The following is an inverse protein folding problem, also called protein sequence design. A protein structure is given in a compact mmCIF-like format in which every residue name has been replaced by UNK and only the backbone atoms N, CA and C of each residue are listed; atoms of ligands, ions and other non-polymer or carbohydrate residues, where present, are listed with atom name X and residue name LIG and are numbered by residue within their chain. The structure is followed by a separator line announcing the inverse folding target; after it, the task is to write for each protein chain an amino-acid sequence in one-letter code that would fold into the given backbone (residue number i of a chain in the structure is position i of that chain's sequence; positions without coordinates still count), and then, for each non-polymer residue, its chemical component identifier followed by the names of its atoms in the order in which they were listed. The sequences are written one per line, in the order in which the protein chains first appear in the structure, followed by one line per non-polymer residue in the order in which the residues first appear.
data_IF_741696582044
#
_entry.id   IF_741696582044
#
_cell.length_a   1.000
_cell.length_b   1.000
_cell.length_c   1.000
_cell.angle_alpha   90.00
_cell.angle_beta   90.00
_cell.angle_gamma   90.00
#
_symmetry.space_group_name_H-M   'P 1'
#
loop_
_entity.id
_entity.type
_entity.pdbx_description
1 polymer ?
#
# COMPACT_ATOMS: atom_id res chain seq x y z
N UNK A 1 -40.55 34.20 -74.98
CA UNK A 1 -41.19 34.42 -73.35
C UNK A 1 -39.90 32.92 -72.60
N UNK A 2 -39.32 33.73 -71.92
CA UNK A 2 -37.95 32.39 -71.46
C UNK A 2 -37.93 32.57 -70.10
N UNK A 3 -38.40 31.20 -69.61
CA UNK A 3 -38.38 31.09 -68.08
C UNK A 3 -37.08 30.50 -67.80
N UNK A 4 -36.72 30.97 -66.57
CA UNK A 4 -35.23 30.44 -66.00
C UNK A 4 -35.97 29.68 -64.69
N UNK A 5 -35.77 28.69 -64.86
CA UNK A 5 -35.87 27.78 -63.64
C UNK A 5 -34.12 27.77 -62.84
N UNK A 6 -34.31 28.57 -61.41
CA UNK A 6 -33.86 28.45 -60.54
C UNK A 6 -33.41 27.23 -59.62
N UNK A 7 -33.11 26.19 -59.59
CA UNK A 7 -32.67 25.07 -58.60
C UNK A 7 -31.95 25.52 -57.65
N UNK A 8 -32.47 25.82 -56.56
CA UNK A 8 -32.23 25.71 -54.81
C UNK A 8 -31.56 24.61 -54.45
N UNK A 9 -30.21 24.64 -54.58
CA UNK A 9 -29.65 23.37 -54.01
C UNK A 9 -29.04 23.36 -52.68
N UNK A 10 -30.13 22.95 -51.46
CA UNK A 10 -29.87 22.80 -50.42
C UNK A 10 -28.86 21.76 -50.04
N UNK A 11 -27.50 22.22 -49.58
CA UNK A 11 -26.51 21.51 -49.22
C UNK A 11 -27.08 21.21 -47.55
N UNK A 12 -27.78 20.74 -47.12
CA UNK A 12 -28.11 19.66 -45.72
C UNK A 12 -26.26 19.14 -45.29
N UNK A 13 -25.82 20.08 -44.78
CA UNK A 13 -24.62 19.70 -44.07
C UNK A 13 -24.80 18.88 -42.76
N UNK A 14 -25.33 17.40 -42.79
CA UNK A 14 -24.63 16.44 -41.93
C UNK A 14 -23.70 16.59 -40.75
N UNK A 15 -23.93 17.77 -39.76
CA UNK A 15 -22.95 17.82 -38.77
C UNK A 15 -23.02 16.17 -38.34
N UNK A 16 -22.38 15.31 -38.41
CA UNK A 16 -22.04 13.73 -37.62
C UNK A 16 -21.36 14.34 -36.25
N UNK A 17 -21.26 14.75 -35.19
CA UNK A 17 -21.04 15.02 -34.48
C UNK A 17 -20.51 13.32 -33.58
N UNK A 18 -19.29 13.55 -34.02
CA UNK A 18 -18.43 11.43 -34.43
C UNK A 18 -18.45 11.77 -32.39
N UNK A 19 -19.06 11.46 -31.46
CA UNK A 19 -18.62 11.45 -30.45
C UNK A 19 -17.64 9.90 -30.17
N UNK A 20 -16.61 10.58 -30.04
CA UNK A 20 -14.87 9.69 -29.45
C UNK A 20 -15.73 9.51 -28.34
N UNK A 21 -16.39 8.09 -28.40
CA UNK A 21 -15.77 8.16 -26.85
C UNK A 21 -14.75 7.82 -26.54
N UNK A 22 -13.87 8.65 -25.69
CA UNK A 22 -12.53 8.57 -25.13
C UNK A 22 -12.58 7.52 -24.25
N UNK A 23 -11.84 6.60 -24.68
CA UNK A 23 -11.16 5.34 -24.35
C UNK A 23 -10.74 5.36 -23.01
N UNK A 24 -11.11 5.01 -21.98
CA UNK A 24 -10.54 5.30 -20.43
C UNK A 24 -8.94 4.92 -20.63
N UNK A 25 -8.23 5.88 -20.44
CA UNK A 25 -6.61 6.05 -20.11
C UNK A 25 -6.15 4.70 -19.39
N UNK A 26 -5.48 3.91 -20.35
CA UNK A 26 -4.54 2.91 -19.32
C UNK A 26 -3.44 3.26 -18.37
N UNK A 27 -3.93 2.53 -17.19
CA UNK A 27 -2.80 2.71 -16.04
C UNK A 27 -2.56 1.82 -15.82
N UNK A 28 -0.89 1.10 -15.52
CA UNK A 28 -0.19 0.21 -14.86
C UNK A 28 0.05 0.23 -13.64
N UNK A 29 -0.82 -0.39 -12.82
CA UNK A 29 -0.02 -0.25 -11.06
C UNK A 29 0.38 -1.39 -10.78
N UNK A 30 1.38 -1.13 -10.30
CA UNK A 30 2.34 -2.43 -9.40
C UNK A 30 2.49 -2.50 -8.39
N UNK A 31 2.02 -3.91 -7.74
CA UNK A 31 1.99 -4.12 -6.05
C UNK A 31 3.32 -4.29 -5.57
N UNK A 32 3.69 -4.53 -4.55
CA UNK A 32 5.05 -4.75 -4.05
C UNK A 32 4.56 -6.67 -3.33
N UNK A 33 3.72 -6.73 -3.73
CA UNK A 33 3.45 -8.34 -3.08
C UNK A 33 2.45 -9.37 -4.08
N UNK A 34 2.03 -9.99 -4.08
CA UNK A 34 1.18 -10.98 -4.47
C UNK A 34 -0.34 -10.52 -4.05
N UNK A 35 -1.37 -10.91 -4.89
CA UNK A 35 -2.76 -10.13 -4.25
C UNK A 35 -3.05 -10.86 -3.27
N UNK A 36 -3.41 -9.77 -2.64
CA UNK A 36 -4.02 -10.30 -0.85
C UNK A 36 -5.13 -9.03 -0.37
N UNK A 37 -5.69 -9.01 0.51
CA UNK A 37 -6.46 -8.29 1.06
C UNK A 37 -6.29 -6.76 1.31
N UNK A 38 -4.56 -6.77 1.40
CA UNK A 38 -3.74 -5.39 1.87
C UNK A 38 -3.40 -4.88 0.73
N UNK A 39 -4.19 -5.50 -0.69
CA UNK A 39 -4.32 -4.93 -1.51
C UNK A 39 -6.18 -4.51 -2.01
N UNK A 40 -7.08 -4.75 -1.72
CA UNK A 40 -8.34 -4.97 -1.22
C UNK A 40 -8.58 -3.80 -1.59
N UNK A 41 -8.46 -2.67 -1.34
CA UNK A 41 -9.40 -1.33 -1.78
C UNK A 41 -9.07 -1.22 -3.14
N UNK A 42 -7.90 -1.00 -3.75
CA UNK A 42 -7.46 -1.00 -5.21
C UNK A 42 -8.61 -2.21 -5.75
N UNK A 43 -8.40 -3.87 -5.69
CA UNK A 43 -9.32 -4.23 -6.37
C UNK A 43 -10.64 -4.27 -6.17
N UNK A 44 -11.26 -3.31 -5.36
CA UNK A 44 -12.68 -2.86 -4.55
C UNK A 44 -12.95 -1.77 -5.96
N UNK A 45 -11.86 -0.79 -5.98
CA UNK A 45 -12.38 0.56 -6.82
C UNK A 45 -12.40 0.01 -8.74
N UNK A 46 -11.42 -1.25 -8.98
CA UNK A 46 -12.11 -1.74 -10.06
C UNK A 46 -13.33 -2.35 -10.15
N UNK A 47 -13.37 -3.43 -9.22
CA UNK A 47 -15.11 -4.12 -9.11
C UNK A 47 -15.77 -3.44 -9.15
N UNK A 48 -15.98 -1.62 -8.33
CA UNK A 48 -17.12 -1.04 -8.24
C UNK A 48 -17.30 -0.42 -9.63
N UNK A 49 -15.89 0.23 -10.83
CA UNK A 49 -15.49 0.72 -11.83
C UNK A 49 -15.05 2.05 -11.17
N UNK A 50 -14.57 2.07 -9.99
CA UNK A 50 -14.57 3.45 -9.68
C UNK A 50 -13.17 4.42 -10.36
N UNK A 51 -12.31 3.60 -10.92
CA UNK A 51 -11.46 4.30 -11.80
C UNK A 51 -11.91 4.80 -13.08
N UNK A 52 -12.79 3.70 -13.74
CA UNK A 52 -13.69 4.21 -14.87
C UNK A 52 -14.52 5.27 -14.71
N UNK A 53 -14.98 5.70 -13.79
CA UNK A 53 -15.73 6.87 -13.94
C UNK A 53 -15.21 7.91 -13.81
N UNK A 54 -13.69 8.04 -13.47
CA UNK A 54 -12.94 9.71 -14.31
C UNK A 54 -12.25 8.70 -15.01
N UNK A 55 -12.22 8.17 -15.64
CA UNK A 55 -11.99 8.24 -17.07
C UNK A 55 -10.38 7.38 -17.52
N UNK A 56 -10.06 6.25 -16.19
CA UNK A 56 -9.22 5.36 -16.25
C UNK A 56 -9.53 3.91 -16.14
N UNK A 57 -8.53 3.29 -17.12
CA UNK A 57 -9.00 1.73 -16.76
C UNK A 57 -7.49 0.89 -16.38
N UNK A 58 -7.30 0.28 -15.42
CA UNK A 58 -6.31 0.55 -14.29
C UNK A 58 -6.43 -1.44 -14.44
N UNK A 59 -5.24 -2.08 -14.48
CA UNK A 59 -4.69 -2.53 -14.66
C UNK A 59 -3.27 -2.91 -13.24
N UNK A 60 -4.05 -3.93 -12.32
CA UNK A 60 -2.88 -4.92 -11.60
C UNK A 60 -1.90 -5.17 -11.65
N UNK A 61 -0.53 -4.98 -11.73
CA UNK A 61 0.38 -6.22 -11.61
C UNK A 61 1.56 -6.38 -10.56
N UNK A 62 0.78 -7.94 -10.43
CA UNK A 62 1.42 -8.06 -9.17
C UNK A 62 2.87 -8.41 -8.58
N UNK A 63 3.60 -7.95 -7.31
CA UNK A 63 4.51 -8.05 -6.80
C UNK A 63 5.13 -9.35 -6.63
N UNK A 64 5.85 -10.05 -5.59
CA UNK A 64 6.01 -10.79 -4.53
C UNK A 64 7.73 -11.06 -4.59
N UNK A 65 7.86 -12.38 -3.85
CA UNK A 65 9.19 -12.26 -3.16
C UNK A 65 10.24 -12.37 -4.79
N UNK A 66 11.17 -11.11 -4.26
CA UNK A 66 12.27 -10.96 -5.50
C UNK A 66 11.87 -10.10 -6.58
N UNK A 67 10.45 -9.37 -6.79
CA UNK A 67 10.35 -8.71 -7.63
C UNK A 67 10.32 -7.05 -7.36
N UNK A 68 10.96 -6.53 -8.42
CA UNK A 68 11.18 -5.45 -8.27
C UNK A 68 10.55 -4.34 -8.99
N UNK A 69 9.44 -4.02 -8.85
CA UNK A 69 8.72 -3.33 -9.16
C UNK A 69 9.07 -1.79 -9.02
N UNK A 70 9.32 -1.40 -8.10
CA UNK A 70 10.00 0.40 -7.74
C UNK A 70 11.22 0.48 -9.55
N UNK A 71 11.88 -0.67 -9.66
CA UNK A 71 12.70 -0.72 -10.44
C UNK A 71 12.01 -0.14 -12.17
N UNK A 72 10.75 -0.97 -12.24
CA UNK A 72 9.89 -0.66 -13.23
C UNK A 72 9.24 0.75 -13.23
N UNK A 73 8.76 1.34 -12.02
CA UNK A 73 8.42 2.87 -12.00
C UNK A 73 9.49 3.85 -12.42
N UNK A 74 10.52 3.31 -11.66
CA UNK A 74 12.11 3.97 -12.41
C UNK A 74 12.32 4.30 -13.84
N UNK A 75 11.75 2.84 -13.91
CA UNK A 75 12.11 2.87 -15.80
C UNK A 75 11.18 3.27 -16.92
N UNK A 76 10.59 3.97 -16.36
CA UNK A 76 8.64 4.20 -17.20
C UNK A 76 7.97 3.09 -17.40
N UNK A 77 7.95 1.97 -16.90
CA UNK A 77 7.18 0.75 -17.37
C UNK A 77 5.83 0.46 -16.80
N UNK A 78 5.39 1.33 -15.89
CA UNK A 78 4.47 1.39 -15.05
C UNK A 78 4.18 3.04 -14.31
N UNK A 79 2.97 3.19 -14.26
CA UNK A 79 2.56 4.38 -13.50
C UNK A 79 2.46 4.65 -12.47
N UNK A 80 2.48 3.48 -11.62
CA UNK A 80 2.22 3.83 -10.02
C UNK A 80 2.68 2.61 -9.34
N UNK A 81 3.15 2.79 -8.36
CA UNK A 81 3.58 1.64 -7.57
C UNK A 81 3.14 1.49 -5.81
N UNK A 82 3.07 0.41 -5.78
CA UNK A 82 2.74 0.42 -4.35
C UNK A 82 4.02 -0.19 -3.49
N UNK A 83 4.58 1.05 -2.72
CA UNK A 83 5.26 0.97 -2.09
C UNK A 83 5.33 0.34 -0.56
N UNK A 84 5.93 -0.17 0.57
CA UNK A 84 5.98 -0.33 1.82
C UNK A 84 5.90 0.88 2.56
N UNK A 85 6.96 1.70 3.50
CA UNK A 85 6.79 2.91 4.22
C UNK A 85 8.59 3.78 3.52
N UNK A 86 7.69 5.26 4.20
CA UNK A 86 8.65 6.12 3.60
C UNK A 86 10.09 6.17 3.71
N UNK A 87 10.77 5.09 3.88
CA UNK A 87 12.45 5.24 3.87
C UNK A 87 12.75 5.10 2.57
N UNK A 88 12.29 3.96 1.83
CA UNK A 88 13.00 3.85 0.38
C UNK A 88 12.11 5.08 -0.48
N UNK A 89 11.10 5.96 -0.44
CA UNK A 89 10.90 7.13 -1.28
C UNK A 89 12.07 8.27 -0.92
N UNK A 90 12.75 8.24 0.62
CA UNK A 90 13.29 9.52 1.00
C UNK A 90 14.98 8.92 0.38
N UNK A 91 15.41 7.57 0.54
CA UNK A 91 16.36 7.19 0.00
C UNK A 91 16.56 7.55 -1.40
N UNK A 92 15.41 6.97 -2.14
CA UNK A 92 15.40 7.39 -3.76
C UNK A 92 15.89 8.81 -4.00
N UNK A 93 15.21 9.66 -3.61
CA UNK A 93 15.32 11.17 -3.32
C UNK A 93 16.66 11.77 -3.62
N UNK A 94 17.10 10.80 -2.43
CA UNK A 94 18.27 11.22 -1.87
C UNK A 94 19.57 11.22 -3.07
N UNK A 95 19.50 9.70 -4.30
CA UNK A 95 20.12 9.35 -5.01
C UNK A 95 19.72 9.79 -6.01
N UNK A 96 18.79 11.36 -6.13
CA UNK A 96 18.58 12.10 -7.62
C UNK A 96 17.24 11.48 -8.25
N UNK A 97 16.87 10.37 -7.81
CA UNK A 97 15.54 9.73 -8.52
C UNK A 97 13.98 10.23 -8.17
N UNK A 98 13.75 11.03 -8.73
CA UNK A 98 12.26 11.86 -8.72
C UNK A 98 11.24 11.33 -8.68
N UNK A 99 11.20 10.28 -7.69
CA UNK A 99 9.64 9.52 -7.23
C UNK A 99 9.02 10.87 -5.71
N UNK A 100 7.82 10.36 -6.10
CA UNK A 100 6.71 11.09 -5.53
C UNK A 100 5.92 10.50 -4.51
N UNK A 101 5.51 10.37 -2.95
CA UNK A 101 4.37 9.43 -2.90
C UNK A 101 3.58 10.35 -2.85
N UNK A 102 2.16 10.37 -3.11
CA UNK A 102 1.11 10.58 -3.30
C UNK A 102 -0.17 10.61 -2.62
N UNK A 103 0.11 9.24 -1.82
CA UNK A 103 -1.09 8.73 -0.88
C UNK A 103 -0.43 7.67 0.42
N UNK A 104 -0.78 7.86 1.08
CA UNK A 104 -0.51 6.31 2.26
C UNK A 104 -1.81 6.02 2.62
N UNK A 105 -2.32 4.45 2.29
CA UNK A 105 -3.28 3.82 2.97
C UNK A 105 -3.14 3.31 3.86
N UNK A 106 -1.70 2.84 4.22
CA UNK A 106 -1.92 2.49 5.83
C UNK A 106 -1.30 3.32 6.77
N UNK A 107 -2.27 3.64 7.93
CA UNK A 107 -1.91 4.20 8.93
C UNK A 107 -0.76 3.88 9.98
N UNK A 108 -1.12 2.69 10.09
CA UNK A 108 -0.10 1.68 10.79
C UNK A 108 0.85 0.47 9.60
N UNK A 109 1.87 0.63 9.49
CA UNK A 109 2.68 -0.11 9.49
C UNK A 109 2.37 -1.63 9.64
N UNK A 110 1.88 -2.53 9.43
CA UNK A 110 1.23 -3.97 9.76
C UNK A 110 2.83 -5.01 9.92
N UNK A 111 3.83 -4.08 10.02
CA UNK A 111 5.25 -5.19 10.20
C UNK A 111 5.07 -5.31 12.08
N UNK A 112 5.68 -6.78 11.69
CA UNK A 112 5.49 -7.60 13.31
C UNK A 112 6.78 -7.90 13.54
N UNK A 113 6.74 -8.46 14.69
CA UNK A 113 7.50 -9.35 14.60
C UNK A 113 7.36 -10.34 15.46
N UNK A 114 6.92 -11.66 15.64
CA UNK A 114 6.61 -13.36 15.93
C UNK A 114 7.27 -13.76 17.03
N UNK A 115 7.16 -14.58 17.92
CA UNK A 115 7.83 -15.52 18.67
C UNK A 115 7.14 -16.64 19.13
N UNK A 116 7.77 -17.64 19.36
CA UNK A 116 6.66 -18.54 20.03
C UNK A 116 6.11 -18.39 21.20
N UNK A 117 4.86 -18.66 21.65
CA UNK A 117 4.36 -18.57 23.33
C UNK A 117 4.92 -19.79 24.11
N UNK A 118 4.93 -19.16 25.48
CA UNK A 118 5.67 -19.69 26.68
C UNK A 118 6.77 -20.12 26.77
N UNK A 119 7.59 -19.67 25.91
CA UNK A 119 8.84 -19.82 26.15
C UNK A 119 10.11 -18.66 26.27
N UNK A 120 9.69 -18.10 27.23
CA UNK A 120 9.88 -16.80 27.76
C UNK A 120 10.40 -15.35 27.01
N UNK A 121 9.80 -15.95 25.95
CA UNK A 121 9.67 -14.23 24.53
C UNK A 121 8.26 -14.05 24.44
N UNK A 122 7.56 -13.81 25.86
CA UNK A 122 5.96 -13.46 26.06
C UNK A 122 5.66 -12.22 25.52
N UNK A 123 6.76 -11.19 25.76
CA UNK A 123 6.45 -9.54 25.53
C UNK A 123 7.72 -9.21 25.16
N UNK A 124 7.69 -7.74 24.41
CA UNK A 124 8.86 -6.90 23.70
C UNK A 124 10.46 -7.13 24.17
N UNK A 125 10.27 -6.71 25.59
CA UNK A 125 11.51 -6.94 26.16
C UNK A 125 11.90 -8.19 25.84
N UNK A 126 11.58 -9.06 25.94
CA UNK A 126 12.05 -10.48 26.38
C UNK A 126 11.83 -10.99 24.74
N UNK A 127 11.40 -10.43 23.67
CA UNK A 127 11.53 -11.00 22.17
C UNK A 127 13.04 -10.39 21.41
N UNK A 128 13.87 -9.34 22.32
CA UNK A 128 15.09 -9.29 21.55
C UNK A 128 15.98 -10.65 22.29
N UNK A 129 15.76 -11.42 23.02
CA UNK A 129 16.40 -12.97 23.34
C UNK A 129 16.11 -14.06 22.29
N UNK A 130 15.47 -13.51 21.79
CA UNK A 130 15.18 -14.56 19.98
C UNK A 130 16.74 -14.81 19.06
N UNK A 131 17.23 -16.13 19.18
CA UNK A 131 18.03 -16.68 18.07
C UNK A 131 17.81 -17.65 17.90
N UNK A 132 17.83 -18.16 16.65
CA UNK A 132 17.72 -16.72 15.50
C UNK A 132 16.50 -16.07 15.25
N UNK A 133 16.58 -14.71 14.87
CA UNK A 133 15.45 -13.68 14.32
C UNK A 133 15.47 -13.83 13.00
N UNK A 134 14.68 -14.13 11.89
CA UNK A 134 14.49 -14.18 10.63
C UNK A 134 14.03 -12.91 9.92
N UNK A 135 14.68 -12.11 10.06
CA UNK A 135 14.58 -11.15 9.01
C UNK A 135 14.97 -10.63 7.25
N UNK A 136 14.07 -10.53 6.88
CA UNK A 136 14.35 -10.33 5.37
C UNK A 136 15.56 -9.04 4.69
N UNK A 137 15.85 -9.18 3.87
CA UNK A 137 17.13 -8.20 3.43
C UNK A 137 16.30 -6.44 3.24
N UNK A 138 15.32 -6.63 3.02
CA UNK A 138 14.03 -5.39 2.80
C UNK A 138 14.47 -4.74 4.10
N UNK A 139 13.24 -5.86 5.45
CA UNK A 139 13.09 -5.43 6.44
C UNK A 139 14.81 -5.37 7.52
N UNK A 140 16.04 -5.65 7.00
CA UNK A 140 17.16 -5.47 7.02
C UNK A 140 17.53 -4.01 7.52
N UNK A 141 17.36 -3.42 6.20
CA UNK A 141 17.96 -1.94 6.06
C UNK A 141 16.93 -0.75 5.81
N UNK A 142 15.82 -1.47 7.17
CA UNK A 142 15.29 -0.39 7.14
C UNK A 142 14.06 -0.85 8.76
N UNK A 143 13.17 -1.54 9.20
CA UNK A 143 12.58 -1.68 10.32
C UNK A 143 13.55 -2.08 11.55
N UNK A 144 14.63 -3.47 10.99
CA UNK A 144 15.44 -3.68 12.13
C UNK A 144 16.79 -3.08 12.43
N UNK A 145 16.98 -2.17 11.60
CA UNK A 145 18.06 -1.21 12.31
C UNK A 145 17.76 -0.42 12.71
N UNK A 146 16.57 -0.02 13.12
CA UNK A 146 15.70 0.64 14.08
C UNK A 146 15.13 0.13 15.25
N UNK A 147 15.20 -1.27 15.61
CA UNK A 147 15.38 -2.23 16.38
C UNK A 147 16.64 -2.66 17.31
N UNK A 148 17.76 -2.69 16.56
CA UNK A 148 18.78 -2.86 17.02
C UNK A 148 19.20 -1.03 17.65
N UNK A 149 18.95 -0.11 17.30
CA UNK A 149 19.51 1.25 17.87
C UNK A 149 18.54 1.57 18.90
N UNK A 150 17.55 1.17 18.83
CA UNK A 150 16.01 1.98 19.37
C UNK A 150 16.01 0.96 20.84
N UNK A 151 16.01 -0.31 20.19
CA UNK A 151 15.65 -1.69 21.01
C UNK A 151 16.57 -2.42 21.33
N UNK A 152 17.46 -2.33 21.06
CA UNK A 152 18.65 -3.37 21.31
C UNK A 152 18.89 -4.56 21.40
N UNK A 153 17.77 -4.84 19.87
CA UNK A 153 18.46 -6.15 19.44
C UNK A 153 19.38 -5.72 18.77
N UNK A 154 20.40 -7.47 17.98
CA UNK A 154 21.49 -7.31 17.85
C UNK A 154 21.80 -7.97 16.12
N UNK A 155 22.23 -7.50 15.74
CA UNK A 155 22.61 -8.05 14.24
C UNK A 155 23.06 -8.76 14.00
N UNK A 156 23.74 -9.82 15.13
CA UNK A 156 24.24 -11.10 14.98
C UNK A 156 22.94 -12.20 14.99
N UNK A 157 21.81 -11.86 15.86
CA UNK A 157 20.22 -12.68 15.57
C UNK A 157 19.95 -13.21 14.57
N UNK A 158 20.05 -12.25 13.28
CA UNK A 158 19.65 -12.34 11.89
C UNK A 158 20.03 -13.20 11.51
N UNK A 159 19.28 -13.88 10.80
CA UNK A 159 19.01 -15.16 9.89
C UNK A 159 18.09 -14.17 8.30
N UNK A 160 18.35 -14.77 7.59
CA UNK A 160 17.30 -14.30 6.20
C UNK A 160 16.53 -14.99 6.25
N UNK A 161 15.48 -13.95 5.94
CA UNK A 161 13.94 -14.81 5.85
C UNK A 161 13.76 -14.35 4.41
N UNK A 162 13.76 -16.12 3.88
CA UNK A 162 12.79 -16.11 2.59
C UNK A 162 11.83 -15.90 2.43
N UNK A 163 10.65 -15.45 3.05
CA UNK A 163 9.20 -15.82 3.02
C UNK A 163 8.62 -17.51 3.26
N UNK A 164 9.28 -17.85 4.29
CA UNK A 164 8.98 -19.58 4.33
C UNK A 164 9.27 -19.56 5.98
N UNK A 165 7.94 -19.64 6.69
CA UNK A 165 8.03 -19.83 8.25
C UNK A 165 8.49 -21.46 8.74
N UNK A 166 8.99 -22.03 8.03
CA UNK A 166 9.25 -23.62 8.26
C UNK A 166 10.45 -23.38 9.53
N UNK A 167 11.49 -23.09 9.53
CA UNK A 167 12.83 -22.50 9.82
C UNK A 167 12.26 -22.10 11.32
N UNK A 168 11.27 -20.91 11.22
CA UNK A 168 10.50 -20.43 12.55
C UNK A 168 9.86 -21.66 13.61
N UNK A 169 8.63 -22.44 12.79
CA UNK A 169 8.09 -23.44 13.23
C UNK A 169 8.96 -24.67 13.93
N UNK A 170 10.20 -24.76 13.23
CA UNK A 170 11.05 -26.15 13.61
C UNK A 170 12.18 -25.74 15.01
N UNK A 171 11.86 -24.19 14.92
CA UNK A 171 13.01 -23.59 16.21
C UNK A 171 12.01 -22.80 17.49
N UNK A 172 11.90 -23.49 18.62
CA UNK A 172 11.08 -23.10 19.24
C UNK A 172 11.86 -20.90 19.54
N UNK A 173 13.15 -21.21 19.82
CA UNK A 173 14.27 -19.97 20.23
C UNK A 173 13.87 -19.31 19.55
N UNK A 174 13.35 -19.22 18.31
CA UNK A 174 13.32 -18.58 16.99
C UNK A 174 12.44 -16.94 17.29
N UNK A 175 12.81 -16.31 16.53
CA UNK A 175 11.43 -14.94 15.94
C UNK A 175 12.05 -15.00 14.90
N UNK A 176 10.84 -14.29 14.01
CA UNK A 176 10.36 -13.95 12.60
C UNK A 176 9.60 -12.91 12.35
N UNK A 177 9.88 -12.17 12.02
CA UNK A 177 9.10 -11.15 10.92
C UNK A 177 7.97 -11.41 10.08
N UNK A 178 6.98 -10.90 9.92
CA UNK A 178 5.72 -10.80 9.16
C UNK A 178 4.94 -9.56 9.30
N UNK A 179 3.71 -10.46 8.51
CA UNK A 179 2.68 -9.17 8.70
C UNK A 179 1.27 -9.23 9.53
N UNK A 180 0.66 -8.56 10.23
CA UNK A 180 -0.12 -8.97 11.23
C UNK A 180 -1.02 -9.94 10.91
N UNK A 181 -1.26 -9.26 9.39
CA UNK A 181 -2.72 -9.53 8.32
C UNK A 181 -2.36 -11.10 7.90
N UNK A 182 -0.89 -11.73 7.78
CA UNK A 182 -0.79 -12.60 7.00
C UNK A 182 -0.06 -13.90 7.43
N UNK A 183 1.41 -13.52 8.34
CA UNK A 183 1.82 -14.70 9.03
C UNK A 183 1.45 -15.54 10.43
N UNK A 184 0.91 -14.49 11.18
CA UNK A 184 -0.21 -15.66 11.94
C UNK A 184 -0.86 -16.28 11.87
N UNK A 185 -1.75 -15.99 11.10
CA UNK A 185 -2.57 -17.02 10.25
C UNK A 185 -2.09 -17.84 9.70
N UNK A 186 -1.13 -18.21 8.95
CA UNK A 186 -0.38 -19.51 8.41
C UNK A 186 0.52 -20.09 9.34
N UNK A 187 0.81 -19.44 10.13
CA UNK A 187 1.59 -20.02 11.33
C UNK A 187 0.35 -21.09 12.36
N UNK A 188 -0.80 -20.42 12.68
CA UNK A 188 -1.71 -20.67 13.45
C UNK A 188 -2.34 -22.22 12.53
N UNK A 189 -2.37 -22.18 11.58
CA UNK A 189 -2.90 -23.02 10.13
C UNK A 189 -2.00 -24.04 10.29
N UNK A 190 -0.43 -24.13 10.37
CA UNK A 190 0.11 -25.21 10.16
C UNK A 190 0.63 -25.95 11.34
N UNK A 191 0.48 -25.19 12.49
CA UNK A 191 0.76 -25.64 13.77
C UNK A 191 -0.26 -25.68 14.86
N UNK A 192 -1.37 -25.27 14.64
CA UNK A 192 -2.57 -25.21 15.87
C UNK A 192 -2.42 -24.27 16.78
N UNK A 193 -0.90 -23.56 16.83
CA UNK A 193 -0.63 -22.55 17.90
C UNK A 193 -0.67 -20.95 17.61
N UNK A 194 -1.41 -19.94 18.07
CA UNK A 194 -1.04 -18.89 17.48
C UNK A 194 0.38 -18.19 17.95
N UNK A 195 1.48 -17.77 17.21
CA UNK A 195 2.29 -17.02 17.59
C UNK A 195 1.64 -15.93 19.09
N UNK A 196 3.17 -15.55 19.51
CA UNK A 196 3.15 -14.20 20.37
C UNK A 196 3.45 -12.98 18.73
N UNK A 197 2.82 -11.61 18.91
CA UNK A 197 2.75 -10.86 18.00
C UNK A 197 3.17 -9.31 18.46
N UNK A 198 3.92 -8.82 17.84
CA UNK A 198 4.58 -7.14 18.49
C UNK A 198 4.44 -6.43 17.13
N UNK A 199 3.53 -5.80 17.23
CA UNK A 199 3.40 -4.64 16.07
C UNK A 199 3.90 -3.34 16.45
N UNK A 200 5.44 -3.23 15.47
CA UNK A 200 6.15 -2.60 15.88
C UNK A 200 5.50 -1.33 15.45
N UNK A 201 4.40 -1.11 14.88
CA UNK A 201 4.13 0.47 15.29
C UNK A 201 3.79 0.70 16.91
N UNK A 202 3.30 -0.16 17.63
CA UNK A 202 2.97 0.22 18.77
C UNK A 202 4.04 0.18 19.57
N UNK A 203 5.79 0.01 19.56
CA UNK A 203 6.89 0.34 19.83
C UNK A 203 7.18 1.48 19.61
N UNK A 204 6.85 2.16 18.57
CA UNK A 204 7.65 3.79 17.60
C UNK A 204 7.54 3.21 16.16
N UNK A 205 7.95 2.61 15.81
CA UNK A 205 7.80 1.99 14.35
C UNK A 205 7.13 2.49 13.45
N UNK A 206 6.71 4.00 13.56
CA UNK A 206 5.17 5.07 13.21
C UNK A 206 5.47 5.44 11.70
N UNK A 207 5.88 4.73 10.88
CA UNK A 207 5.82 4.75 9.56
C UNK A 207 4.04 4.88 9.02
N UNK A 208 4.35 5.84 7.68
CA UNK A 208 2.68 5.44 6.75
C UNK A 208 3.47 4.22 6.19
N UNK A 209 2.63 3.40 5.69
CA UNK A 209 2.67 1.96 4.55
C UNK A 209 1.74 1.98 3.83
N UNK A 210 2.22 1.27 2.54
CA UNK A 210 0.91 0.92 1.07
C UNK A 210 0.91 2.50 0.95
N UNK A 211 2.15 2.75 0.61
CA UNK A 211 2.24 4.22 0.17
C UNK A 211 2.47 3.99 -1.86
N UNK A 212 1.84 4.99 -2.36
CA UNK A 212 1.20 5.10 -3.89
C UNK A 212 2.58 5.93 -4.25
N UNK A 213 3.29 5.41 -4.90
CA UNK A 213 4.54 6.07 -5.66
C UNK A 213 4.67 5.99 -7.04
N UNK A 214 4.94 7.42 -7.46
CA UNK A 214 5.06 7.74 -8.80
C UNK A 214 6.11 8.32 -9.22
N UNK A 215 6.37 8.92 -10.32
CA UNK A 215 7.98 9.58 -10.83
C UNK A 215 7.05 11.60 -10.86
N UNK A 216 7.40 12.66 -10.37
CA UNK A 216 7.56 13.50 -10.41
C UNK A 216 7.23 14.08 -11.18
N UNK A 217 7.45 13.62 -13.10
CA UNK A 217 7.04 14.10 -14.43
C UNK A 217 5.26 13.72 -14.14
N UNK A 218 4.58 12.68 -13.49
CA UNK A 218 3.21 12.35 -13.59
C UNK A 218 2.78 12.89 -12.83
N UNK A 219 3.42 13.78 -11.64
CA UNK A 219 2.67 14.50 -11.32
C UNK A 219 2.33 16.14 -11.72
N UNK A 220 3.55 16.30 -12.35
CA UNK A 220 3.48 17.50 -12.94
C UNK A 220 2.67 17.80 -14.18
N UNK A 221 2.87 17.03 -15.16
CA UNK A 221 2.33 16.77 -16.23
C UNK A 221 0.77 15.90 -16.61
N UNK A 222 0.40 14.78 -15.94
CA UNK A 222 -0.57 14.31 -15.52
C UNK A 222 -1.45 14.51 -14.25
N UNK A 223 -1.63 15.68 -13.80
CA UNK A 223 -2.16 15.63 -12.35
C UNK A 223 -3.55 15.30 -12.17
N UNK A 224 -4.41 15.35 -13.23
CA UNK A 224 -5.75 14.94 -13.14
C UNK A 224 -6.14 13.50 -13.19
N UNK A 225 -5.18 12.74 -13.57
CA UNK A 225 -4.70 10.70 -13.65
C UNK A 225 -4.31 11.11 -12.38
N UNK A 226 -3.79 11.35 -11.60
CA UNK A 226 -2.97 10.72 -10.27
C UNK A 226 -4.14 11.29 -9.28
N UNK A 227 -4.82 12.19 -9.62
CA UNK A 227 -5.90 12.81 -8.69
C UNK A 227 -7.02 11.79 -9.02
N UNK A 228 -7.33 11.31 -9.97
CA UNK A 228 -8.72 10.19 -10.51
C UNK A 228 -8.54 9.17 -9.62
N UNK A 229 -6.85 8.40 -9.51
CA UNK A 229 -6.18 7.15 -9.13
C UNK A 229 -5.92 7.24 -7.71
N UNK A 230 -6.14 8.30 -7.49
CA UNK A 230 -6.03 8.38 -5.45
C UNK A 230 -7.37 8.61 -4.82
N UNK A 231 -8.34 8.93 -5.70
CA UNK A 231 -9.55 9.40 -4.95
C UNK A 231 -10.38 8.26 -5.80
N UNK A 232 -10.24 7.18 -6.61
CA UNK A 232 -11.14 5.63 -6.45
C UNK A 232 -10.46 4.79 -6.09
N UNK A 233 -9.22 5.19 -5.48
CA UNK A 233 -8.60 4.20 -4.37
C UNK A 233 -9.20 3.87 -3.19
N UNK A 234 -9.07 5.84 -2.76
CA UNK A 234 -9.94 5.88 -1.55
C UNK A 234 -11.66 5.49 -1.22
N UNK A 235 -11.93 5.54 -2.57
CA UNK A 235 -13.49 5.17 -2.09
C UNK A 235 -13.45 3.58 -1.86
N UNK A 236 -12.70 3.14 -3.36
CA UNK A 236 -12.24 1.58 -3.10
C UNK A 236 -12.38 0.82 -1.45
N UNK A 237 -11.37 1.70 -0.84
CA UNK A 237 -11.26 1.36 0.33
C UNK A 237 -12.16 1.59 1.15
N UNK A 238 -13.08 2.40 1.50
CA UNK A 238 -13.87 2.88 2.31
C UNK A 238 -14.64 1.32 1.57
N UNK A 239 -15.01 1.22 0.27
CA UNK A 239 -16.14 -0.43 0.11
C UNK A 239 -15.26 -1.27 0.44
N UNK A 240 -14.72 -1.51 0.69
CA UNK A 240 -13.31 -2.88 0.90
C UNK A 240 -13.87 -2.73 2.66
N UNK A 241 -13.56 -1.99 2.87
CA UNK A 241 -13.94 -2.09 4.64
C UNK A 241 -15.03 -2.20 5.14
N UNK A 242 -15.60 -1.39 4.43
CA UNK A 242 -17.32 -1.33 5.06
C UNK A 242 -18.44 -1.74 4.38
N UNK A 243 -18.47 -1.45 2.96
CA UNK A 243 -19.46 -2.36 2.25
C UNK A 243 -19.22 -4.17 1.91
N UNK A 244 -19.01 -4.25 0.76
CA UNK A 244 -19.18 -5.62 0.10
C UNK A 244 -18.29 -5.83 -0.40
N UNK A 245 -17.57 -6.68 0.05
CA UNK A 245 -15.71 -7.12 -0.71
C UNK A 245 -15.76 -8.19 -1.70
N UNK A 246 -17.23 -8.79 -1.37
CA UNK A 246 -16.64 -10.09 -2.56
C UNK A 246 -16.64 -10.15 -4.08
N UNK A 247 -16.55 -9.68 -4.55
CA UNK A 247 -16.07 -9.04 -6.23
C UNK A 247 -14.88 -8.49 -6.15
N UNK A 248 -13.82 -7.58 -5.45
CA UNK A 248 -12.46 -7.29 -4.86
C UNK A 248 -12.08 -8.52 -4.70
N UNK A 249 -12.43 -9.62 -3.29
CA UNK A 249 -11.65 -10.64 -3.32
C UNK A 249 -12.08 -12.06 -4.13
N UNK A 250 -12.95 -11.81 -4.87
CA UNK A 250 -12.93 -12.68 -6.56
C UNK A 250 -11.73 -12.59 -6.82
N UNK A 251 -11.63 -11.20 -7.71
CA UNK A 251 -10.16 -10.88 -8.11
C UNK A 251 -9.13 -11.24 -7.15
N UNK A 252 -8.70 -10.80 -6.42
CA UNK A 252 -7.70 -11.50 -5.15
C UNK A 252 -7.25 -12.85 -5.61
N UNK A 253 -8.77 -13.48 -5.87
CA UNK A 253 -8.64 -15.25 -5.31
C UNK A 253 -8.34 -15.48 -7.11
N UNK A 254 -8.43 -14.82 -8.03
CA UNK A 254 -8.17 -15.01 -9.98
C UNK A 254 -6.71 -14.76 -9.77
N UNK A 255 -6.17 -13.64 -9.15
CA UNK A 255 -4.49 -13.40 -9.40
C UNK A 255 -3.55 -14.17 -8.13
N UNK A 256 -4.12 -14.75 -7.23
CA UNK A 256 -3.27 -15.30 -6.13
C UNK A 256 -4.32 -16.69 -5.57
N UNK A 257 -4.71 -17.74 -6.51
CA UNK A 257 -5.39 -18.97 -6.33
C UNK A 257 -5.09 -19.43 -5.20
N UNK A 258 -3.64 -19.60 -4.43
CA UNK A 258 -3.27 -20.30 -3.29
C UNK A 258 -4.18 -19.46 -2.15
N UNK A 259 -4.34 -18.00 -1.92
CA UNK A 259 -5.06 -17.45 -0.89
C UNK A 259 -6.44 -18.33 -0.71
N UNK A 260 -6.28 -18.54 0.76
CA UNK A 260 -7.91 -18.73 1.24
C UNK A 260 -8.93 -18.31 1.38
N UNK A 261 -10.42 -18.26 1.24
CA UNK A 261 -11.62 -17.49 2.14
C UNK A 261 -11.27 -16.93 3.57
N UNK A 262 -10.59 -18.16 4.51
CA UNK A 262 -10.23 -17.66 5.62
C UNK A 262 -9.20 -16.91 6.19
N UNK A 263 -8.48 -17.00 5.38
CA UNK A 263 -6.93 -16.20 5.17
C UNK A 263 -7.61 -14.61 5.07
N UNK A 264 -8.47 -14.75 3.87
CA UNK A 264 -9.00 -13.08 3.02
C UNK A 264 -10.01 -12.40 4.42
N UNK A 265 -10.76 -13.13 5.46
CA UNK A 265 -11.84 -12.87 6.09
C UNK A 265 -10.57 -12.47 7.64
N UNK A 266 -9.87 -13.33 7.98
CA UNK A 266 -8.80 -13.02 8.78
C UNK A 266 -7.78 -11.56 8.39
N UNK A 267 -7.86 -11.29 7.59
CA UNK A 267 -7.07 -10.27 7.22
C UNK A 267 -7.63 -9.01 6.56
N UNK A 268 -8.99 -9.01 6.64
CA UNK A 268 -9.94 -8.15 6.38
C UNK A 268 -10.01 -7.69 8.35
N UNK A 269 -10.39 -8.64 8.83
CA UNK A 269 -10.57 -8.23 10.40
C UNK A 269 -9.49 -7.55 11.24
N UNK A 270 -8.12 -8.23 10.83
CA UNK A 270 -6.87 -7.31 11.44
C UNK A 270 -6.63 -6.19 10.91
N UNK A 271 -7.15 -5.42 9.76
CA UNK A 271 -7.11 -4.13 9.05
C UNK A 271 -8.01 -3.32 9.38
N UNK A 272 -9.05 -3.80 10.16
CA UNK A 272 -10.24 -3.11 10.91
C UNK A 272 -9.62 -2.97 12.42
N UNK A 273 -9.90 -4.11 12.94
CA UNK A 273 -9.79 -4.17 14.59
C UNK A 273 -8.14 -3.33 14.58
N UNK A 274 -7.37 -3.48 14.27
CA UNK A 274 -5.79 -2.93 14.59
C UNK A 274 -5.77 -0.94 13.98
N UNK A 275 -6.83 -1.25 13.31
CA UNK A 275 -6.43 0.68 12.51
C UNK A 275 -5.92 0.40 11.85
N UNK A 276 -5.36 -0.15 10.69
CA UNK A 276 -4.45 -0.39 10.03
C UNK A 276 -4.24 0.80 9.38
N UNK A 277 -5.53 0.97 8.57
CA UNK A 277 -5.96 1.74 7.67
C UNK A 277 -6.74 2.88 7.64
N UNK A 278 -8.04 2.88 8.64
CA UNK A 278 -8.77 3.87 8.64
C UNK A 278 -8.45 3.90 10.22
N UNK A 279 -7.36 4.96 10.52
CA UNK A 279 -7.15 5.64 12.48
C UNK A 279 -6.59 6.91 12.21
N UNK A 280 -6.04 7.72 13.01
CA UNK A 280 -5.79 8.70 13.61
C UNK A 280 -5.86 9.75 12.44
N UNK A 281 -5.24 10.11 11.60
CA UNK A 281 -5.94 11.60 10.22
C UNK A 281 -6.72 10.98 9.34
N UNK A 282 -6.82 9.54 9.11
CA UNK A 282 -7.88 9.35 7.80
C UNK A 282 -9.08 9.12 8.60
N UNK A 283 -9.44 9.52 9.90
CA UNK A 283 -11.11 9.76 10.56
C UNK A 283 -11.52 10.81 9.90
N UNK A 284 -10.50 12.04 10.25
CA UNK A 284 -10.71 13.05 9.62
C UNK A 284 -10.47 13.57 8.28
N UNK A 285 -9.72 13.10 7.57
CA UNK A 285 -9.14 13.91 6.47
C UNK A 285 -9.74 12.99 5.48
N UNK A 286 -10.18 11.52 5.76
CA UNK A 286 -10.13 10.41 4.46
C UNK A 286 -8.88 9.33 4.17
N UNK A 287 -9.43 8.04 3.52
CA UNK A 287 -7.83 7.47 3.56
C UNK A 287 -7.47 7.72 2.81
N UNK A 288 -6.22 7.31 2.57
CA UNK A 288 -5.01 7.91 1.79
C UNK A 288 -4.30 8.87 2.33
N UNK A 289 -4.67 9.51 3.81
CA UNK A 289 -4.42 10.89 4.22
C UNK A 289 -2.96 10.87 4.72
N UNK A 290 -2.39 11.75 4.24
CA UNK A 290 -0.85 12.41 5.36
C UNK A 290 -0.79 13.37 6.08
N UNK A 291 0.21 13.60 6.85
CA UNK A 291 0.00 14.95 7.31
C UNK A 291 1.91 15.25 7.34
N UNK A 292 2.09 16.25 7.03
CA UNK A 292 3.69 17.19 7.76
C UNK A 292 4.09 16.52 9.06
N UNK A 293 3.62 16.73 9.50
CA UNK A 293 3.71 16.56 10.86
C UNK A 293 4.31 14.64 11.43
N UNK A 294 3.48 13.95 10.70
CA UNK A 294 3.74 12.57 10.96
C UNK A 294 4.94 12.67 10.05
N UNK A 295 5.12 12.94 8.91
CA UNK A 295 6.20 12.64 8.02
C UNK A 295 7.43 13.06 9.10
N UNK A 296 7.73 14.43 9.12
CA UNK A 296 8.51 15.25 10.10
C UNK A 296 8.99 14.39 11.20
N UNK A 297 8.01 13.59 11.77
CA UNK A 297 7.93 13.00 13.54
C UNK A 297 8.87 11.86 13.07
N UNK A 298 8.18 10.79 11.92
CA UNK A 298 8.96 9.80 11.37
C UNK A 298 10.28 9.61 10.69
N UNK A 299 10.84 10.99 9.78
CA UNK A 299 11.84 11.32 9.82
C UNK A 299 12.94 11.53 10.54
N UNK A 300 12.80 12.65 11.62
CA UNK A 300 13.77 12.89 12.71
C UNK A 300 13.83 11.35 13.74
N UNK A 301 12.83 10.64 13.62
CA UNK A 301 13.14 9.00 14.50
C UNK A 301 14.42 8.29 13.15
N UNK A 302 13.77 8.36 12.21
CA UNK A 302 15.05 7.63 11.21
C UNK A 302 16.17 8.06 11.11
N UNK A 303 16.26 8.96 11.34
CA UNK A 303 17.92 10.12 11.40
C UNK A 303 18.42 9.55 12.86
N UNK A 304 17.34 9.76 14.00
CA UNK A 304 17.90 9.97 15.66
C UNK A 304 18.80 8.22 15.28
N UNK A 305 17.96 6.97 14.60
CA UNK A 305 18.15 5.85 14.70
C UNK A 305 19.07 5.63 14.00
N UNK A 306 20.03 6.07 12.59
CA UNK A 306 20.76 6.16 11.98
C UNK A 306 20.59 5.93 10.79
N UNK A 307 19.69 5.95 10.43
CA UNK A 307 19.05 5.00 9.23
C UNK A 307 18.94 5.92 7.75
N UNK A 308 18.29 6.87 8.61
CA UNK A 308 18.48 8.56 7.27
C UNK A 308 19.53 9.55 7.77
N UNK A 309 20.20 10.18 7.05
CA UNK A 309 21.10 11.30 6.83
C UNK A 309 19.62 12.52 7.34
N UNK A 310 20.40 13.70 8.41
CA UNK A 310 19.74 14.25 9.28
C UNK A 310 19.92 15.59 7.18
N UNK A 311 20.36 15.55 6.69
CA UNK A 311 21.07 16.40 5.39
C UNK A 311 20.03 16.24 4.16
N UNK A 312 19.23 15.10 4.81
CA UNK A 312 18.31 14.87 3.52
C UNK A 312 17.00 15.88 3.37
N UNK A 313 16.59 16.39 2.39
CA UNK A 313 15.34 16.87 2.05
C UNK A 313 13.67 15.77 2.02
N UNK A 314 13.90 15.45 2.95
CA UNK A 314 12.75 14.51 2.89
C UNK A 314 11.19 14.79 2.53
N UNK A 315 11.16 16.23 2.56
CA UNK A 315 9.67 16.94 1.83
C UNK A 315 9.85 16.84 0.86
N UNK A 316 11.09 16.33 0.16
CA UNK A 316 10.75 15.93 -1.64
C UNK A 316 10.19 14.86 -2.23
N UNK A 317 10.41 13.87 -1.55
CA UNK A 317 9.43 12.40 -1.27
C UNK A 317 7.83 12.37 -1.48
N UNK A 318 8.02 13.53 -0.94
CA UNK A 318 6.02 13.39 -0.75
C UNK A 318 5.31 14.83 -1.31
N UNK A 319 3.88 14.44 -1.65
CA UNK A 319 3.02 15.63 -1.58
C UNK A 319 1.83 15.80 -0.70
N UNK A 320 0.87 16.65 -0.59
CA UNK A 320 0.14 16.45 -0.11
C UNK A 320 -1.26 17.22 -1.11
N UNK A 321 -1.03 16.91 -2.54
CA UNK A 321 -2.08 17.84 -3.27
C UNK A 321 -3.05 17.39 -3.52
N UNK A 322 -3.12 15.63 -3.16
CA UNK A 322 -4.18 14.41 -3.91
C UNK A 322 -4.71 13.94 -2.59
N UNK A 323 -4.10 13.97 -1.61
CA UNK A 323 -5.01 13.55 -0.10
C UNK A 323 -5.56 15.05 0.57
N UNK A 324 -6.30 14.70 2.16
CA UNK A 324 -6.74 15.19 2.78
C UNK A 324 -7.75 15.97 2.54
N UNK A 325 -8.68 15.20 1.59
CA UNK A 325 -9.82 15.71 1.01
C UNK A 325 -11.21 15.38 1.45
N UNK A 326 -10.63 14.51 2.40
CA UNK A 326 -12.11 13.75 2.67
C UNK A 326 -12.93 12.84 1.84
N UNK A 327 -11.91 12.62 1.28
CA UNK A 327 -12.81 11.56 0.03
C UNK A 327 -12.72 10.01 0.84
N UNK A 328 -14.60 9.60 0.32
CA UNK A 328 -14.72 8.82 1.07
C UNK A 328 -15.22 8.56 2.87
N UNK A 329 -15.46 9.75 3.37
CA UNK A 329 -16.05 9.92 4.38
C UNK A 329 -17.64 9.83 4.08
N UNK A 330 -17.94 10.42 3.69
CA UNK A 330 -19.53 10.37 3.33
C UNK A 330 -20.05 9.11 3.30
N UNK A 331 -19.70 8.64 2.07
CA UNK A 331 -19.51 7.25 1.90
C UNK A 331 -19.53 5.90 3.24
N UNK A 332 -18.18 6.39 3.91
CA UNK A 332 -18.36 5.62 5.05
C UNK A 332 -19.40 5.24 5.89
N UNK A 333 -19.96 7.38 6.39
CA UNK A 333 -21.14 7.41 6.83
C UNK A 333 -22.20 6.77 6.58
N UNK A 334 -22.49 6.66 5.08
CA UNK A 334 -23.68 5.69 4.45
C UNK A 334 -23.65 4.06 5.08
N UNK A 335 -22.65 3.31 4.95
CA UNK A 335 -22.25 2.19 4.81
C UNK A 335 -22.25 1.85 6.56
N UNK A 336 -21.97 2.62 7.60
CA UNK A 336 -21.98 2.44 8.96
C UNK A 336 -23.56 2.34 9.19
N UNK A 337 -24.77 2.85 8.35
CA UNK A 337 -25.82 3.04 9.12
C UNK A 337 -26.36 1.99 8.73
#
# INVERSE_FOLDING_TARGET
MKYKFYIALSLFIFMNSILFANANEKILFATNWLAQPEHGGFYQAIADNEYSKCGLDVEIIQGGPQVNNRAKLIAGKIDFYMGGNMIQPILARSQGIPIKVVAAYFQKDPQIIMTHKNVGMDNWEDAKKTDPLYISDTGFVSFYQWMINEHNFKEEQRRPYTFNSAPFIANKNSGQQGYLTSEPFSILNKTGEEPNVFLLSDYGFNSYSTTIETMEEQVINNSDVVECFINASSIGWVNYLYGNPEKANALIKYHNPDITDKQIAYSIEKLKIHGIIDSGSSLELGIGSMTDVRQKSFYNKMVKSGILSDSLNYKDAYTLKYVNKGIGLKEKEILLK
#
